data_IF_005414955454
#
_entry.id   IF_005414955454
#
_cell.length_a   1.000
_cell.length_b   1.000
_cell.length_c   1.000
_cell.angle_alpha   90.00
_cell.angle_beta   90.00
_cell.angle_gamma   90.00
#
_symmetry.space_group_name_H-M   'P 1'
#
loop_
_entity.id
_entity.type
_entity.pdbx_description
1 polymer ?
#
# COMPACT_ATOMS: atom_id res chain seq x y z
N UNK A 1 13.20 -3.13 -3.45
CA UNK A 1 13.28 -2.04 -2.98
C UNK A 1 13.99 -1.19 -4.16
N UNK A 2 14.64 -1.53 -4.89
CA UNK A 2 14.65 -0.65 -6.15
C UNK A 2 13.80 -0.22 -6.94
N UNK A 3 12.48 -0.85 -6.77
CA UNK A 3 10.83 -0.56 -7.94
C UNK A 3 10.25 0.65 -7.17
N UNK A 4 10.23 0.38 -5.73
CA UNK A 4 9.71 1.59 -5.36
C UNK A 4 10.56 2.92 -5.27
N UNK A 5 11.63 2.98 -5.75
CA UNK A 5 12.70 4.01 -5.59
C UNK A 5 12.56 4.92 -7.16
N UNK A 6 12.90 4.08 -8.35
CA UNK A 6 12.45 4.19 -9.31
C UNK A 6 10.82 4.60 -9.64
N UNK A 7 10.04 3.70 -9.30
CA UNK A 7 8.44 4.45 -9.24
C UNK A 7 8.11 5.67 -8.65
N UNK A 8 8.72 6.19 -6.90
CA UNK A 8 8.62 7.57 -6.62
C UNK A 8 9.47 8.58 -7.60
N UNK A 9 10.41 8.18 -8.21
CA UNK A 9 11.44 8.75 -9.30
C UNK A 9 10.87 9.38 -10.60
N UNK A 10 9.94 8.66 -10.74
CA UNK A 10 9.19 9.01 -11.96
C UNK A 10 7.81 9.70 -11.51
N UNK A 11 7.32 9.37 -10.67
CA UNK A 11 6.05 10.34 -9.90
C UNK A 11 6.51 11.45 -8.39
N UNK A 12 7.68 11.67 -8.61
CA UNK A 12 8.26 13.37 -8.25
C UNK A 12 7.27 14.54 -8.64
N UNK A 13 7.09 14.51 -9.82
CA UNK A 13 6.16 15.90 -10.39
C UNK A 13 4.96 15.94 -10.56
N UNK A 14 4.54 17.05 -10.47
CA UNK A 14 2.73 17.10 -10.85
C UNK A 14 2.36 16.55 -11.85
N UNK A 15 1.29 15.65 -12.01
CA UNK A 15 0.70 15.56 -13.52
C UNK A 15 1.22 14.36 -13.94
N UNK A 16 2.06 13.80 -13.43
CA UNK A 16 2.86 12.73 -13.74
C UNK A 16 2.20 11.56 -14.75
N UNK A 17 1.06 11.44 -14.85
CA UNK A 17 0.18 10.79 -15.52
C UNK A 17 -0.38 11.63 -16.64
N UNK A 18 -0.60 12.83 -16.25
CA UNK A 18 -0.96 13.82 -17.72
C UNK A 18 -2.38 14.04 -17.73
N UNK A 19 -3.11 13.67 -16.11
CA UNK A 19 -4.73 13.62 -15.86
C UNK A 19 -4.77 14.53 -14.19
N UNK A 20 -3.64 14.75 -14.29
CA UNK A 20 -3.13 15.73 -12.82
C UNK A 20 -3.22 15.30 -11.52
N UNK A 21 -2.72 13.86 -11.78
CA UNK A 21 -1.88 13.12 -10.63
C UNK A 21 -1.25 14.16 -9.77
N UNK A 22 -1.12 13.78 -8.69
CA UNK A 22 -0.34 14.66 -7.16
C UNK A 22 1.16 13.78 -7.26
N UNK A 23 1.94 14.59 -7.07
CA UNK A 23 3.16 13.74 -7.15
C UNK A 23 3.25 13.46 -5.51
N UNK A 24 4.42 11.98 -5.63
CA UNK A 24 4.60 11.11 -4.81
C UNK A 24 5.36 11.89 -3.60
N UNK A 25 5.16 12.06 -2.60
CA UNK A 25 6.14 12.83 -1.88
C UNK A 25 7.30 11.87 -0.82
N UNK A 26 8.29 12.49 -0.28
CA UNK A 26 9.52 11.88 0.52
C UNK A 26 8.63 11.00 1.75
N UNK A 27 7.48 11.82 2.06
CA UNK A 27 7.08 11.61 3.49
C UNK A 27 5.71 10.19 3.02
N UNK A 28 5.25 9.84 1.68
CA UNK A 28 4.82 8.67 1.24
C UNK A 28 5.64 7.87 1.08
N UNK A 29 6.78 8.16 0.59
CA UNK A 29 7.83 6.77 0.28
C UNK A 29 8.33 6.56 1.34
N UNK A 30 8.79 7.09 2.61
CA UNK A 30 9.02 6.67 3.71
C UNK A 30 8.39 5.53 4.60
N UNK A 31 6.88 6.49 4.82
CA UNK A 31 5.78 5.83 5.23
C UNK A 31 5.84 4.08 4.71
N UNK A 32 5.68 4.12 3.67
CA UNK A 32 5.69 2.56 2.93
C UNK A 32 6.52 2.11 3.17
N UNK A 33 8.05 2.49 2.93
CA UNK A 33 9.14 1.68 3.40
C UNK A 33 9.05 1.27 4.84
N UNK A 34 8.61 1.45 6.03
CA UNK A 34 8.31 1.43 6.99
C UNK A 34 7.34 0.68 7.10
N UNK A 35 6.45 0.95 6.53
CA UNK A 35 5.60 -0.30 6.48
C UNK A 35 5.63 -1.83 5.89
N UNK A 36 6.35 -1.53 4.99
CA UNK A 36 7.33 -2.86 4.06
C UNK A 36 8.61 -3.55 5.04
N UNK A 37 8.81 -2.89 6.02
CA UNK A 37 10.13 -2.85 6.69
C UNK A 37 9.38 -3.76 8.15
N UNK A 38 8.15 -3.59 7.95
CA UNK A 38 7.44 -4.35 9.54
C UNK A 38 6.58 -5.57 9.12
N UNK A 39 6.50 -5.57 7.27
CA UNK A 39 6.04 -6.84 7.59
C UNK A 39 6.17 -8.49 7.80
N UNK A 40 5.62 -9.24 8.45
CA UNK A 40 6.31 -11.05 8.90
C UNK A 40 6.93 -11.05 8.09
N UNK A 41 7.71 -12.45 8.48
CA UNK A 41 8.20 -13.23 7.54
C UNK A 41 7.04 -14.03 7.21
N UNK A 42 7.26 -14.52 5.74
CA UNK A 42 6.78 -15.49 5.11
C UNK A 42 5.27 -14.60 4.93
N UNK A 43 5.27 -13.81 4.76
CA UNK A 43 3.70 -12.66 3.60
C UNK A 43 4.52 -12.33 2.57
N UNK A 44 4.21 -12.62 1.46
CA UNK A 44 4.82 -12.46 0.33
C UNK A 44 4.72 -10.66 0.03
N UNK A 45 6.16 -10.32 -0.56
CA UNK A 45 6.40 -8.85 -1.22
C UNK A 45 4.37 -8.48 -1.92
N UNK A 46 4.10 -7.20 -1.20
CA UNK A 46 3.28 -6.92 -2.40
C UNK A 46 3.52 -6.45 -3.57
N UNK A 47 2.52 -5.90 -4.97
CA UNK A 47 3.02 -5.44 -6.14
C UNK A 47 2.58 -3.83 -5.58
N UNK A 48 3.39 -3.01 -6.07
CA UNK A 48 3.08 -1.46 -6.04
C UNK A 48 2.80 -0.77 -6.73
N UNK A 49 2.10 0.03 -6.87
CA UNK A 49 1.47 1.48 -7.58
C UNK A 49 1.36 2.35 -7.33
N UNK A 50 1.88 3.21 -8.24
CA UNK A 50 1.25 4.73 -7.57
C UNK A 50 -0.29 5.14 -7.72
N UNK A 51 -0.77 5.84 -7.11
CA UNK A 51 -2.10 6.39 -7.50
C UNK A 51 -2.48 7.84 -7.16
N UNK A 52 -3.38 8.42 -7.75
CA UNK A 52 -3.25 9.70 -8.39
C UNK A 52 -3.31 10.59 -7.71
N UNK A 53 -3.38 10.10 -6.14
CA UNK A 53 -3.69 11.13 -5.20
C UNK A 53 -2.24 11.28 -4.03
N UNK A 54 -1.01 10.85 -4.84
CA UNK A 54 0.39 10.66 -4.27
C UNK A 54 0.29 10.10 -3.16
N UNK A 55 -0.30 8.81 -2.63
CA UNK A 55 -0.60 7.80 -2.12
C UNK A 55 0.16 6.79 -2.92
N UNK A 56 0.71 5.50 -2.25
CA UNK A 56 0.83 4.49 -3.15
C UNK A 56 0.22 2.88 -2.36
N UNK A 57 -0.04 2.17 -3.48
CA UNK A 57 -0.50 1.07 -3.22
C UNK A 57 0.15 -0.27 -3.02
N UNK A 58 -0.30 -0.89 -2.08
CA UNK A 58 0.45 -2.00 -1.98
C UNK A 58 -0.81 -3.12 -1.67
N UNK A 59 -0.32 -4.21 -3.09
CA UNK A 59 -1.70 -4.88 -3.90
C UNK A 59 -0.90 -6.51 -3.21
N UNK A 60 -1.84 -6.90 -2.89
CA UNK A 60 -1.65 -8.51 -2.31
C UNK A 60 -2.50 -9.41 -3.29
N UNK A 61 -2.33 -10.01 -4.32
CA UNK A 61 -2.82 -11.19 -5.23
C UNK A 61 -2.74 -12.21 -5.42
N UNK A 62 -2.86 -13.54 -4.36
CA UNK A 62 -2.41 -15.09 -4.33
C UNK A 62 -2.85 -15.75 -5.31
N UNK A 63 -4.86 -15.39 -5.69
CA UNK A 63 -4.84 -15.61 -7.29
C UNK A 63 -5.96 -14.75 -7.33
N UNK A 64 -6.59 -14.71 -8.63
CA UNK A 64 -7.67 -14.24 -9.53
C UNK A 64 -9.21 -13.87 -8.55
N UNK A 65 -9.02 -14.24 -7.23
CA UNK A 65 -10.45 -14.21 -6.54
C UNK A 65 -10.14 -13.83 -4.99
N UNK A 66 -9.23 -13.51 -4.47
CA UNK A 66 -8.56 -13.00 -3.64
C UNK A 66 -7.71 -11.77 -3.66
N UNK A 67 -7.87 -10.49 -3.31
CA UNK A 67 -7.16 -9.47 -3.10
C UNK A 67 -6.89 -8.57 -2.50
N UNK A 68 -6.06 -8.43 -1.36
CA UNK A 68 -5.54 -7.35 -0.34
C UNK A 68 -5.26 -6.21 -0.87
N UNK A 69 -5.60 -4.82 -0.90
CA UNK A 69 -5.15 -3.38 -1.30
C UNK A 69 -4.97 -2.55 -0.28
N UNK A 70 -3.96 -1.90 0.01
CA UNK A 70 -3.29 -1.14 1.17
C UNK A 70 -2.98 0.43 0.82
N UNK A 71 -3.68 1.70 0.90
CA UNK A 71 -2.87 2.60 0.09
C UNK A 71 -2.60 3.18 1.06
N UNK A 72 -1.17 3.67 1.20
CA UNK A 72 -0.23 4.66 2.00
C UNK A 72 0.04 5.89 1.82
N UNK A 73 -0.63 6.70 2.67
CA UNK A 73 -0.28 8.45 1.79
C UNK A 73 1.01 9.26 2.96
N UNK A 74 0.66 10.16 3.01
CA UNK A 74 1.23 11.50 4.03
C UNK A 74 0.83 11.27 5.52
N UNK A 75 -0.70 10.57 5.75
CA UNK A 75 -0.74 10.49 7.12
C UNK A 75 -0.79 9.51 7.48
N UNK A 76 -1.25 9.27 8.99
CA UNK A 76 -1.05 7.74 9.80
C UNK A 76 -2.29 7.07 9.71
N UNK A 77 -2.73 7.04 8.35
CA UNK A 77 -4.17 6.49 8.39
C UNK A 77 -3.73 5.83 6.97
N UNK A 78 -3.72 4.27 7.36
CA UNK A 78 -4.10 3.41 6.08
C UNK A 78 -5.45 2.57 5.75
N UNK A 79 -5.64 3.10 4.49
CA UNK A 79 -7.03 3.00 3.57
C UNK A 79 -6.66 1.52 3.17
N UNK A 80 -7.66 0.51 3.73
CA UNK A 80 -7.58 -0.86 2.70
C UNK A 80 -8.68 -1.57 2.42
N UNK A 81 -8.25 -2.13 1.43
CA UNK A 81 -10.19 -2.97 1.46
C UNK A 81 -9.63 -4.44 0.54
N UNK A 82 -10.18 -5.38 0.67
CA UNK A 82 -9.84 -7.03 0.24
C UNK A 82 -11.52 -7.14 -0.28
N UNK A 83 -11.02 -8.61 -1.36
CA UNK A 83 -11.67 -9.18 -1.79
C UNK A 83 -11.62 -10.38 -1.29
N UNK A 84 -12.04 -11.67 -1.00
CA UNK A 84 -12.17 -13.19 -1.23
C UNK A 84 -13.05 -13.72 -1.50
N UNK A 85 -13.16 -14.20 -2.73
CA UNK A 85 -14.49 -14.37 -3.65
C UNK A 85 -15.63 -13.59 -3.85
N UNK A 86 -16.79 -14.11 -3.00
CA UNK A 86 -18.05 -12.67 -3.44
C UNK A 86 -17.70 -12.41 -1.92
N UNK A 87 -16.83 -12.03 -0.86
CA UNK A 87 -16.81 -11.59 0.66
C UNK A 87 -16.42 -10.29 -0.03
N UNK A 88 -16.62 -9.00 0.80
CA UNK A 88 -15.06 -7.96 0.16
C UNK A 88 -15.68 -6.79 1.10
N UNK A 89 -14.45 -6.14 1.62
CA UNK A 89 -14.47 -5.11 2.63
C UNK A 89 -13.73 -3.94 2.53
N UNK A 90 -13.60 -3.12 3.16
CA UNK A 90 -13.08 -1.77 3.14
C UNK A 90 -12.94 -1.27 4.80
N UNK A 91 -11.99 -0.49 4.77
CA UNK A 91 -11.45 0.34 6.19
C UNK A 91 -10.75 1.17 6.09
N UNK A 92 -10.38 1.51 7.05
CA UNK A 92 -8.65 2.89 7.68
C UNK A 92 -8.58 2.23 8.70
N UNK A 93 -7.30 1.78 8.84
CA UNK A 93 -6.50 1.71 10.33
C UNK A 93 -5.34 2.74 10.22
N UNK A 94 -5.23 3.41 11.73
CA UNK A 94 -4.25 4.34 12.53
C UNK A 94 -2.53 3.49 12.68
N UNK A 95 -1.76 3.96 11.35
CA UNK A 95 -0.54 3.05 11.71
C UNK A 95 0.90 4.45 12.05
N UNK A 96 1.17 3.63 14.02
CA UNK A 96 2.14 4.42 14.36
C UNK A 96 3.40 3.86 14.17
N UNK A 97 4.20 3.48 12.91
CA UNK A 97 4.89 3.74 12.54
C UNK A 97 5.92 2.54 12.89
N UNK A 98 5.52 2.14 14.01
CA UNK A 98 6.62 1.17 14.66
C UNK A 98 5.93 -0.16 14.61
N UNK A 99 4.57 -1.08 14.42
CA UNK A 99 3.73 -2.16 14.30
C UNK A 99 2.35 -1.90 12.96
N UNK A 100 2.11 -2.91 12.23
CA UNK A 100 1.70 -3.05 11.58
C UNK A 100 0.51 -2.91 12.27
N UNK A 101 -1.01 -2.45 12.25
CA UNK A 101 -2.23 -2.24 12.61
C UNK A 101 -2.95 -3.59 12.74
N UNK A 102 -3.47 -4.25 13.73
CA UNK A 102 -3.91 -5.55 14.41
C UNK A 102 -5.29 -6.02 13.21
N UNK A 103 -5.83 -5.10 12.69
CA UNK A 103 -6.93 -4.92 11.81
C UNK A 103 -6.16 -5.38 10.23
N UNK A 104 -4.83 -4.93 10.04
CA UNK A 104 -4.19 -5.54 8.42
C UNK A 104 -3.79 -6.45 8.90
N UNK A 105 -2.61 -6.62 10.31
CA UNK A 105 -1.97 -7.41 9.79
C UNK A 105 -3.34 -9.22 9.82
N UNK A 106 -3.90 -8.96 10.30
CA UNK A 106 -5.49 -10.07 10.27
C UNK A 106 -5.83 -10.42 8.96
N UNK A 107 -5.83 -9.69 8.41
CA UNK A 107 -5.85 -9.62 6.64
C UNK A 107 -4.50 -10.09 6.00
N UNK A 108 -3.32 -10.05 6.56
CA UNK A 108 -2.28 -10.25 5.40
C UNK A 108 -2.11 -12.04 5.83
N UNK A 109 -2.22 -11.75 7.01
CA UNK A 109 -2.26 -13.72 7.09
C UNK A 109 -3.11 -14.22 6.32
N UNK A 110 -4.71 -14.08 6.10
CA UNK A 110 -5.19 -14.64 5.79
C UNK A 110 -4.91 -15.19 3.77
N UNK A 111 -3.58 -14.18 3.91
CA UNK A 111 -3.04 -14.28 2.70
C UNK A 111 -1.57 -15.15 2.01
N UNK A 112 -1.31 -15.39 3.14
CA UNK A 112 -0.23 -16.02 3.33
C UNK A 112 -0.38 -17.91 2.09
#
# INVERSE_FOLDING_TARGET
>A
MTEIYELTEECAVENWDGYGAARISDLTLQNTLLFIRLLPDGIALPEIAPEPDGSISLDWMPNRHRTFSLSIGTSNQLAYAWVDGSERGHGVARFNFQMIPKRIMKELENFR
#
